data_IF_011220655727
#
_entry.id   IF_011220655727
#
_cell.length_a   1.000
_cell.length_b   1.000
_cell.length_c   1.000
_cell.angle_alpha   90.00
_cell.angle_beta   90.00
_cell.angle_gamma   90.00
#
_symmetry.space_group_name_H-M   'P 1'
#
loop_
_entity.id
_entity.type
_entity.pdbx_description
1 polymer ?
#
# COMPACT_ATOMS: atom_id res chain seq x y z
N UNK A 1 51.93 -18.61 -36.11
CA UNK A 1 52.16 -19.64 -35.40
C UNK A 1 53.04 -18.73 -33.83
N UNK A 2 52.77 -19.08 -32.31
CA UNK A 2 53.04 -19.48 -31.32
C UNK A 2 53.69 -17.69 -31.01
N UNK A 3 53.52 -17.03 -30.02
CA UNK A 3 53.31 -16.63 -28.70
C UNK A 3 55.01 -16.52 -28.30
N UNK A 4 54.98 -15.07 -27.55
CA UNK A 4 55.19 -15.23 -26.03
C UNK A 4 55.69 -13.39 -26.36
N UNK A 5 54.88 -12.78 -25.53
CA UNK A 5 55.06 -11.76 -24.30
C UNK A 5 56.31 -11.94 -23.69
N UNK A 6 56.16 -10.69 -23.21
CA UNK A 6 56.54 -10.35 -21.69
C UNK A 6 57.02 -8.91 -21.67
N UNK A 7 55.37 -8.44 -21.64
CA UNK A 7 55.32 -7.08 -20.89
C UNK A 7 56.06 -6.64 -19.67
N UNK A 8 56.62 -5.69 -19.27
CA UNK A 8 57.19 -5.18 -18.15
C UNK A 8 56.22 -4.51 -17.49
N UNK A 9 55.11 -4.81 -16.82
CA UNK A 9 54.53 -3.81 -15.78
C UNK A 9 54.70 -3.54 -14.55
N UNK A 10 55.64 -2.54 -13.79
CA UNK A 10 56.55 -1.89 -12.93
C UNK A 10 54.94 -1.91 -11.73
N UNK A 11 55.21 -2.60 -10.71
CA UNK A 11 54.49 -2.75 -9.17
C UNK A 11 54.84 -1.69 -8.55
N UNK A 12 54.48 -0.47 -8.48
CA UNK A 12 54.33 0.39 -7.91
C UNK A 12 53.36 0.12 -6.60
N UNK A 13 54.00 -0.57 -5.16
CA UNK A 13 53.50 -0.95 -4.14
C UNK A 13 53.23 0.34 -3.70
N UNK A 14 51.93 1.34 -3.09
CA UNK A 14 51.67 2.18 -2.18
C UNK A 14 51.30 1.28 -0.78
N UNK A 15 52.51 1.68 -0.35
CA UNK A 15 51.67 0.93 0.94
C UNK A 15 51.54 2.14 2.22
N UNK A 16 49.92 1.49 2.09
CA UNK A 16 48.95 2.18 3.10
C UNK A 16 49.13 1.90 4.60
N UNK A 17 49.61 2.79 5.02
CA UNK A 17 49.94 2.56 6.32
C UNK A 17 48.55 2.48 7.13
N UNK A 18 47.97 1.60 7.61
CA UNK A 18 46.54 1.37 8.74
C UNK A 18 47.03 2.01 9.84
N UNK A 19 46.95 3.26 10.31
CA UNK A 19 46.33 4.13 11.26
C UNK A 19 45.58 3.17 11.83
N UNK A 20 45.65 2.50 13.22
CA UNK A 20 44.80 1.76 13.74
C UNK A 20 44.12 3.18 14.40
N UNK A 21 42.66 3.18 14.58
CA UNK A 21 41.71 4.27 14.65
C UNK A 21 41.37 3.35 16.24
N UNK A 22 41.21 4.25 17.28
CA UNK A 22 41.12 3.79 18.67
C UNK A 22 39.40 3.75 18.39
N UNK A 23 39.05 2.44 18.72
CA UNK A 23 37.74 1.47 19.27
C UNK A 23 37.56 2.54 20.52
N UNK A 24 36.24 3.37 19.95
CA UNK A 24 35.59 3.99 21.39
C UNK A 24 34.57 3.06 21.70
N UNK A 25 34.98 2.24 22.41
CA UNK A 25 33.72 1.14 23.21
C UNK A 25 33.21 2.73 24.06
N UNK A 26 31.57 1.90 24.22
CA UNK A 26 30.72 1.78 25.61
C UNK A 26 29.98 3.24 25.43
N UNK A 27 29.02 3.15 25.27
CA UNK A 27 27.59 4.35 25.73
C UNK A 27 26.05 3.39 24.95
N UNK A 28 24.93 3.26 25.37
CA UNK A 28 23.77 2.78 24.99
C UNK A 28 23.60 3.73 24.10
N UNK A 29 23.69 3.14 23.08
CA UNK A 29 23.79 3.89 21.38
C UNK A 29 22.56 3.44 20.38
N UNK A 30 21.17 2.86 21.24
CA UNK A 30 20.27 1.99 20.67
C UNK A 30 19.78 3.78 20.25
N UNK A 31 18.35 3.95 18.86
CA UNK A 31 18.14 5.09 18.47
C UNK A 31 17.05 5.42 19.97
N UNK A 32 16.90 6.77 20.30
CA UNK A 32 15.98 7.05 21.69
C UNK A 32 14.32 6.34 21.09
N UNK A 33 13.67 5.94 22.45
CA UNK A 33 12.68 5.54 22.19
C UNK A 33 11.49 6.65 21.03
N UNK A 34 12.00 8.10 21.51
CA UNK A 34 11.27 9.34 20.58
C UNK A 34 11.64 8.79 19.02
N UNK A 35 12.47 8.63 18.58
CA UNK A 35 13.03 8.23 17.30
C UNK A 35 12.66 7.05 17.00
N UNK A 36 12.49 5.88 17.26
CA UNK A 36 11.78 4.94 17.30
C UNK A 36 10.28 4.74 17.17
N UNK A 37 9.57 5.29 17.57
CA UNK A 37 8.25 5.83 17.69
C UNK A 37 8.12 6.88 16.28
N UNK A 38 8.91 7.89 16.19
CA UNK A 38 8.51 8.60 14.59
C UNK A 38 8.69 8.20 13.59
N UNK A 39 9.89 7.11 13.53
CA UNK A 39 10.18 6.33 12.53
C UNK A 39 9.27 5.30 12.23
N UNK A 40 8.51 4.76 13.14
CA UNK A 40 7.23 3.75 13.17
C UNK A 40 5.76 4.80 12.68
N UNK A 41 5.74 5.98 13.28
CA UNK A 41 4.89 6.86 12.46
C UNK A 41 5.03 7.03 11.08
N UNK A 42 6.48 7.28 11.03
CA UNK A 42 6.51 7.39 9.17
C UNK A 42 6.55 6.67 8.39
N UNK A 43 7.01 5.12 8.92
CA UNK A 43 6.81 4.20 8.15
C UNK A 43 5.56 4.00 8.02
N UNK A 44 4.16 4.14 9.01
CA UNK A 44 2.45 3.98 9.31
C UNK A 44 2.29 4.68 7.72
N UNK A 45 2.54 6.25 7.78
CA UNK A 45 2.51 7.24 6.92
C UNK A 45 2.53 6.98 5.54
N UNK A 46 3.80 6.39 5.01
CA UNK A 46 4.16 5.91 3.74
C UNK A 46 3.50 5.01 3.38
N UNK A 47 2.94 4.09 3.89
CA UNK A 47 2.30 2.63 3.84
C UNK A 47 0.96 3.33 3.52
N UNK A 48 0.50 4.36 4.31
CA UNK A 48 -0.89 4.99 3.76
C UNK A 48 -1.15 5.69 2.78
N UNK A 49 -0.15 6.71 2.42
CA UNK A 49 0.02 7.21 1.12
C UNK A 49 0.43 6.29 -0.15
N UNK A 50 0.80 5.19 0.25
CA UNK A 50 1.36 4.41 -1.05
C UNK A 50 -0.43 3.47 -1.28
N UNK A 51 -1.24 3.49 -0.34
CA UNK A 51 -2.74 2.77 -0.54
C UNK A 51 -3.81 3.86 -1.00
N UNK A 52 -2.98 5.25 -0.18
CA UNK A 52 -4.41 5.85 -1.30
C UNK A 52 -4.04 6.84 -2.47
N UNK A 53 -2.67 6.66 -2.85
CA UNK A 53 -2.26 6.64 -3.97
C UNK A 53 -2.85 5.62 -5.01
N UNK A 54 -2.61 4.26 -4.75
CA UNK A 54 -3.29 2.72 -5.64
C UNK A 54 -4.89 3.27 -5.24
N UNK A 55 -5.56 3.86 -4.32
CA UNK A 55 -7.08 4.29 -4.87
C UNK A 55 -7.50 5.20 -6.01
N UNK A 56 -6.55 6.60 -6.14
CA UNK A 56 -6.50 7.63 -6.65
C UNK A 56 -5.93 7.24 -8.38
N UNK A 57 -5.69 5.63 -8.24
CA UNK A 57 -5.29 5.38 -9.76
C UNK A 57 -6.54 5.07 -9.94
N UNK A 58 -6.55 4.26 -9.35
CA UNK A 58 -8.66 3.41 -9.69
C UNK A 58 -9.12 4.75 -10.23
N UNK A 59 -9.53 5.30 -9.20
CA UNK A 59 -10.46 6.70 -9.58
C UNK A 59 -10.01 7.23 -10.99
N UNK A 60 -8.88 7.68 -11.07
CA UNK A 60 -8.75 7.98 -12.15
C UNK A 60 -9.12 7.52 -13.46
N UNK A 61 -8.43 5.95 -13.44
CA UNK A 61 -8.97 5.01 -14.07
C UNK A 61 -10.08 5.02 -14.41
N UNK A 62 -11.38 5.02 -13.52
CA UNK A 62 -12.30 4.93 -13.59
C UNK A 62 -13.30 6.05 -14.34
N UNK A 63 -12.71 7.40 -13.87
CA UNK A 63 -13.19 8.81 -14.54
C UNK A 63 -12.92 8.67 -15.73
N UNK A 64 -11.55 8.27 -16.75
CA UNK A 64 -11.37 7.78 -17.90
C UNK A 64 -12.07 6.83 -18.99
N UNK A 65 -12.64 6.00 -18.19
CA UNK A 65 -13.78 5.36 -18.51
C UNK A 65 -15.02 5.54 -18.66
N UNK A 66 -15.26 6.77 -18.02
CA UNK A 66 -16.68 7.49 -18.10
C UNK A 66 -16.81 8.54 -19.01
N UNK A 67 -15.67 8.73 -19.03
CA UNK A 67 -15.64 9.74 -20.80
C UNK A 67 -15.47 11.23 -19.58
N UNK A 68 -15.24 11.11 -18.25
CA UNK A 68 -14.40 12.49 -17.31
C UNK A 68 -13.26 13.32 -17.26
N UNK A 69 -13.02 14.43 -17.40
CA UNK A 69 -11.61 14.95 -17.01
C UNK A 69 -10.93 14.30 -15.35
N UNK A 70 -10.18 13.61 -15.68
CA UNK A 70 -9.15 13.37 -14.43
C UNK A 70 -8.46 14.31 -13.64
N UNK A 71 -8.44 15.57 -14.59
CA UNK A 71 -7.31 16.64 -13.94
C UNK A 71 -7.29 16.83 -12.49
N UNK A 72 -8.13 17.03 -11.74
CA UNK A 72 -8.59 16.96 -10.36
C UNK A 72 -7.78 16.27 -9.39
N UNK A 73 -8.01 14.94 -10.11
CA UNK A 73 -7.33 13.63 -9.56
C UNK A 73 -5.94 13.57 -9.59
N UNK A 74 -5.28 13.82 -10.66
CA UNK A 74 -3.93 13.84 -11.11
C UNK A 74 -3.20 15.28 -10.23
N UNK A 75 -3.65 15.85 -10.15
CA UNK A 75 -3.20 16.87 -9.48
C UNK A 75 -3.33 16.19 -7.22
N UNK A 76 -4.45 16.07 -7.22
CA UNK A 76 -4.33 15.10 -6.16
C UNK A 76 -3.53 14.02 -5.94
N UNK A 77 -3.36 13.10 -6.83
CA UNK A 77 -1.87 11.96 -7.20
C UNK A 77 -0.47 12.73 -6.55
N UNK A 78 -0.76 13.92 -7.71
CA UNK A 78 1.10 14.70 -7.97
C UNK A 78 1.41 15.05 -6.06
N UNK A 79 0.05 15.72 -5.36
CA UNK A 79 0.08 16.28 -4.11
C UNK A 79 1.19 15.33 -3.00
N UNK A 80 -0.13 13.60 -3.70
CA UNK A 80 0.33 12.73 -2.49
C UNK A 80 1.56 12.67 -2.95
N UNK A 81 2.08 12.31 -4.14
CA UNK A 81 3.49 11.57 -4.33
C UNK A 81 4.82 12.46 -3.71
N UNK A 82 4.21 13.87 -3.64
CA UNK A 82 5.15 14.60 -3.34
C UNK A 82 5.47 14.46 -2.05
N UNK A 83 4.50 14.27 -0.73
CA UNK A 83 4.76 13.74 0.67
C UNK A 83 5.06 12.47 0.56
N UNK A 84 4.94 11.32 -0.31
CA UNK A 84 5.35 10.31 -0.03
C UNK A 84 6.99 10.61 -0.15
N UNK A 85 7.42 11.05 -1.01
CA UNK A 85 8.65 11.10 -1.53
C UNK A 85 9.38 12.22 -0.42
N UNK A 86 8.40 12.91 0.13
CA UNK A 86 9.52 13.81 1.28
C UNK A 86 9.71 12.75 2.70
N UNK A 87 8.31 11.81 3.18
CA UNK A 87 8.27 10.98 3.94
C UNK A 87 9.60 10.20 3.70
N UNK A 88 10.31 9.58 2.29
CA UNK A 88 10.63 8.81 1.99
C UNK A 88 12.09 8.86 2.30
N UNK A 89 12.39 9.94 1.82
CA UNK A 89 13.54 10.76 1.98
C UNK A 89 14.06 10.79 3.54
N UNK A 90 13.18 11.31 4.20
CA UNK A 90 13.45 11.20 5.82
C UNK A 90 13.43 9.98 6.45
N UNK A 91 12.78 8.71 5.83
CA UNK A 91 12.97 7.97 6.81
C UNK A 91 14.33 7.10 6.22
N UNK A 92 14.69 7.26 4.98
CA UNK A 92 16.22 6.72 4.44
C UNK A 92 17.15 7.83 5.52
N UNK A 93 17.03 9.13 5.48
CA UNK A 93 17.79 9.82 6.20
C UNK A 93 17.90 9.65 7.51
N UNK A 94 16.93 8.83 8.46
CA UNK A 94 16.62 8.54 9.90
C UNK A 94 17.12 6.76 9.98
N UNK A 95 16.89 5.93 8.59
CA UNK A 95 17.68 4.96 9.01
C UNK A 95 19.18 4.87 8.57
N UNK A 96 20.14 5.65 7.55
CA UNK A 96 21.24 6.04 8.02
C UNK A 96 21.64 6.73 9.43
N UNK A 97 20.99 7.85 9.88
CA UNK A 97 21.30 8.09 10.94
C UNK A 97 21.82 7.91 12.11
N UNK A 98 20.44 6.72 12.72
CA UNK A 98 19.82 5.89 13.72
C UNK A 98 20.41 4.39 13.28
N UNK A 99 21.10 3.78 12.04
CA UNK A 99 21.26 2.28 12.37
C UNK A 99 19.60 1.80 11.92
N UNK A 100 18.87 2.56 11.38
CA UNK A 100 17.56 1.70 11.49
C UNK A 100 17.06 1.23 10.36
N UNK A 101 16.40 -0.29 10.73
CA UNK A 101 16.31 -0.83 9.35
C UNK A 101 14.88 -0.46 8.44
N UNK A 102 15.44 -0.06 7.42
CA UNK A 102 14.14 0.24 6.82
C UNK A 102 12.79 -0.88 5.77
N UNK A 103 12.24 -0.80 6.56
CA UNK A 103 11.38 -2.02 5.92
C UNK A 103 11.06 -1.83 4.45
N UNK A 104 10.72 -2.43 3.78
CA UNK A 104 10.77 -2.80 2.25
C UNK A 104 9.07 -1.69 2.11
N UNK A 105 8.78 -0.97 1.13
CA UNK A 105 7.67 -0.61 0.36
C UNK A 105 7.20 -2.19 -0.59
N UNK A 106 5.83 -2.28 0.73
CA UNK A 106 5.03 -3.16 -0.28
C UNK A 106 4.33 -2.63 -1.68
N UNK A 107 4.53 -3.48 -2.62
CA UNK A 107 4.25 -2.89 -4.10
C UNK A 107 2.84 -2.46 -3.88
N UNK A 108 2.16 -1.80 -4.77
CA UNK A 108 0.46 -1.74 -4.68
C UNK A 108 -0.07 -3.44 -5.86
N UNK A 109 -0.51 -3.44 -5.08
CA UNK A 109 -1.02 -5.19 -5.47
C UNK A 109 -0.04 -6.71 -4.54
N UNK A 110 0.70 -6.64 -3.75
CA UNK A 110 1.47 -7.10 -2.62
C UNK A 110 1.12 -7.42 -1.26
N UNK A 111 0.24 -6.00 -1.62
CA UNK A 111 -0.53 -5.92 0.09
C UNK A 111 -1.41 -7.01 -0.25
N UNK A 112 -1.44 -8.44 0.45
CA UNK A 112 -2.02 -9.12 0.69
C UNK A 112 -3.44 -8.57 1.46
N UNK A 113 -4.74 -8.52 0.93
CA UNK A 113 -5.37 -7.99 1.54
C UNK A 113 -5.82 -8.89 2.82
N UNK A 114 -4.80 -8.62 3.95
CA UNK A 114 -5.90 -9.51 5.41
C UNK A 114 -7.13 -8.53 5.43
N UNK A 115 -7.81 -8.99 4.02
CA UNK A 115 -9.19 -8.08 4.18
C UNK A 115 -10.26 -9.03 5.03
N UNK A 116 -9.91 -10.13 5.64
CA UNK A 116 -10.90 -11.00 6.46
C UNK A 116 -11.97 -10.09 7.36
N UNK A 117 -11.32 -9.11 8.03
CA UNK A 117 -12.09 -7.61 8.88
C UNK A 117 -12.87 -7.31 7.89
N UNK A 118 -12.34 -6.60 6.97
CA UNK A 118 -13.62 -5.70 5.68
C UNK A 118 -14.10 -6.62 5.44
N UNK A 119 -13.57 -7.54 4.43
CA UNK A 119 -14.64 -8.32 3.46
C UNK A 119 -15.44 -9.48 4.51
N UNK A 120 -14.94 -9.42 5.67
CA UNK A 120 -15.92 -10.30 6.71
C UNK A 120 -17.37 -9.33 6.94
N UNK A 121 -17.04 -8.30 7.26
CA UNK A 121 -17.89 -7.38 7.24
C UNK A 121 -18.65 -6.33 6.19
N UNK A 122 -18.21 -6.65 4.80
CA UNK A 122 -18.58 -6.30 3.68
C UNK A 122 -19.85 -7.30 3.64
N UNK A 123 -19.37 -8.93 3.49
CA UNK A 123 -20.18 -9.84 3.35
C UNK A 123 -21.21 -10.42 4.16
N UNK A 124 -20.93 -8.95 5.61
CA UNK A 124 -22.16 -9.31 6.29
C UNK A 124 -23.12 -7.72 6.28
N UNK A 125 -22.71 -7.04 5.45
CA UNK A 125 -24.01 -5.70 4.79
C UNK A 125 -24.52 -6.35 3.69
N UNK A 126 -23.76 -7.08 3.06
CA UNK A 126 -24.62 -7.76 1.84
C UNK A 126 -26.12 -8.79 1.88
N UNK A 127 -25.68 -9.47 2.97
CA UNK A 127 -26.38 -10.85 3.51
C UNK A 127 -27.64 -10.03 4.23
N UNK A 128 -27.37 -8.96 5.17
CA UNK A 128 -28.59 -8.28 5.49
C UNK A 128 -29.11 -7.26 5.02
N UNK A 129 -28.56 -6.99 3.50
CA UNK A 129 -29.34 -6.16 2.37
C UNK A 129 -29.92 -7.32 1.55
N UNK A 130 -29.53 -8.48 1.65
CA UNK A 130 -30.04 -9.39 0.59
C UNK A 130 -31.46 -10.15 1.31
N UNK A 131 -31.45 -10.27 2.64
CA UNK A 131 -32.52 -10.42 4.17
C UNK A 131 -33.57 -9.67 4.13
N UNK A 132 -33.60 -8.25 3.78
CA UNK A 132 -34.23 -6.72 3.74
C UNK A 132 -34.70 -7.17 2.51
N UNK A 133 -34.29 -7.10 1.67
CA UNK A 133 -34.70 -6.99 0.08
C UNK A 133 -35.61 -8.28 -0.31
N UNK A 134 -35.28 -9.61 0.32
CA UNK A 134 -35.94 -10.85 0.45
C UNK A 134 -37.37 -11.09 1.18
N UNK A 135 -37.39 -10.35 2.11
CA UNK A 135 -38.47 -9.96 3.18
C UNK A 135 -39.41 -8.94 2.24
N UNK A 136 -39.11 -7.77 1.38
CA UNK A 136 -40.06 -6.71 0.98
C UNK A 136 -40.66 -7.75 -0.88
N UNK A 137 -39.74 -8.26 -1.56
CA UNK A 137 -40.38 -8.76 -2.46
C UNK A 137 -41.59 -10.16 -1.81
N UNK A 138 -41.32 -11.01 -0.54
CA UNK A 138 -41.89 -11.98 -0.40
C UNK A 138 -43.26 -11.29 0.17
N UNK A 139 -43.05 -9.98 1.21
CA UNK A 139 -44.33 -9.18 0.91
C UNK A 139 -45.03 -8.61 -0.64
N UNK A 140 -44.49 -8.38 -1.05
CA UNK A 140 -45.14 -7.55 -2.14
C UNK A 140 -45.62 -8.77 -3.35
N UNK A 141 -45.05 -9.52 -3.09
CA UNK A 141 -45.72 -10.76 -3.59
C UNK A 141 -46.97 -11.67 -2.48
N UNK A 142 -46.61 -11.71 -1.71
CA UNK A 142 -47.92 -11.78 -0.52
C UNK A 142 -49.04 -10.99 -1.26
N UNK A 143 -48.90 -9.76 -1.19
CA UNK A 143 -50.18 -8.78 -1.52
C UNK A 143 -50.51 -9.14 -3.17
N UNK A 144 -49.64 -9.34 -4.00
CA UNK A 144 -49.92 -9.79 -5.53
C UNK A 144 -51.16 -10.67 -5.34
N UNK A 145 -50.80 -11.83 -4.84
CA UNK A 145 -51.31 -13.01 -4.47
C UNK A 145 -53.06 -12.69 -4.02
N UNK A 146 -52.80 -11.99 -2.85
CA UNK A 146 -53.82 -11.17 -2.42
C UNK A 146 -55.19 -10.79 -2.74
N UNK A 147 -55.18 -10.22 -3.92
CA UNK A 147 -55.35 -9.24 -5.00
C UNK A 147 -55.85 -9.75 -6.20
N UNK A 148 -55.14 -11.28 -6.48
CA UNK A 148 -55.65 -11.96 -7.55
C UNK A 148 -56.71 -12.38 -7.05
N UNK A 149 -58.39 -12.41 -7.73
CA UNK A 149 -59.27 -13.26 -7.14
C UNK A 149 -59.44 -14.56 -8.21
N UNK A 150 -59.21 -15.47 -7.73
CA UNK A 150 -58.88 -17.25 -8.47
C UNK A 150 -60.71 -17.39 -8.70
N UNK A 151 -61.35 -16.70 -8.47
CA UNK A 151 -63.08 -17.46 -8.46
C UNK A 151 -63.26 -17.54 -10.09
N UNK A 152 -63.12 -16.53 -10.52
CA UNK A 152 -62.59 -17.17 -12.36
C UNK A 152 -61.98 -18.24 -12.51
N UNK A 153 -61.10 -19.08 -11.69
CA UNK A 153 -60.64 -19.84 -12.77
C UNK A 153 -61.27 -21.54 -12.57
N UNK A 154 -62.05 -21.74 -11.48
CA UNK A 154 -62.75 -22.89 -11.13
C UNK A 154 -63.99 -23.31 -11.66
N UNK A 155 -64.36 -21.80 -12.77
CA UNK A 155 -65.49 -22.20 -13.53
C UNK A 155 -65.45 -22.51 -14.61
N UNK A 156 -65.34 -23.93 -15.32
CA UNK A 156 -65.33 -24.42 -15.64
C UNK A 156 -65.36 -26.20 -15.43
#
# INVERSE_FOLDING_TARGET
MKNLMTTLISSLFLAVAVVPAPSATAGETGPSPAIKAEFKKLVSQRTRLVRDLAKLDNKAADAVAAGKDPVEINASQAAAQDELDLIQLRLESMAIRHDLALPAVVAPGDVDIEDKGTEARARAMFRAGEERTNRIVARRTMRLLARLDFSSITSH
#
